data_IF_715317187071
#
_entry.id   IF_715317187071
#
_cell.length_a   1.000
_cell.length_b   1.000
_cell.length_c   1.000
_cell.angle_alpha   90.00
_cell.angle_beta   90.00
_cell.angle_gamma   90.00
#
_symmetry.space_group_name_H-M   'P 1'
#
loop_
_entity.id
_entity.type
_entity.pdbx_description
1 polymer ?
#
# COMPACT_ATOMS: atom_id res chain seq x y z
N UNK A 1 2.16 -3.40 23.44
CA UNK A 1 1.70 -4.85 22.81
C UNK A 1 2.89 -5.08 22.57
N UNK A 2 3.35 -6.41 22.78
CA UNK A 2 4.40 -7.21 22.48
C UNK A 2 4.28 -8.32 21.22
N UNK A 3 5.09 -8.42 20.55
CA UNK A 3 5.14 -9.60 19.27
C UNK A 3 4.74 -10.84 19.73
N UNK A 4 4.84 -10.95 20.95
CA UNK A 4 3.93 -12.26 21.24
C UNK A 4 2.44 -12.05 21.67
N UNK A 5 1.92 -11.36 22.18
CA UNK A 5 0.61 -10.92 22.20
C UNK A 5 0.14 -11.31 20.59
N UNK A 6 0.72 -10.18 19.44
CA UNK A 6 -0.09 -10.02 18.31
C UNK A 6 0.06 -11.54 17.85
N UNK A 7 0.80 -12.81 18.53
CA UNK A 7 0.46 -13.95 17.56
C UNK A 7 -0.74 -14.51 17.82
N UNK A 8 -1.30 -14.08 18.84
CA UNK A 8 -2.51 -14.22 19.89
C UNK A 8 -3.65 -14.22 19.42
N UNK A 9 -3.88 -12.67 18.30
CA UNK A 9 -4.61 -12.78 17.91
C UNK A 9 -4.97 -13.65 16.80
N UNK A 10 -6.71 -13.84 16.49
CA UNK A 10 -6.95 -13.79 15.42
C UNK A 10 -6.74 -12.95 13.80
N UNK A 11 -6.98 -13.39 12.80
CA UNK A 11 -7.07 -12.38 11.76
C UNK A 11 -7.67 -11.36 11.11
N UNK A 12 -8.66 -11.45 12.03
CA UNK A 12 -9.51 -10.17 11.87
C UNK A 12 -9.27 -9.07 12.92
N UNK A 13 -9.03 -9.50 14.13
CA UNK A 13 -8.09 -8.43 14.94
C UNK A 13 -6.80 -8.04 14.74
N UNK A 14 -6.02 -8.42 14.00
CA UNK A 14 -4.30 -7.97 13.35
C UNK A 14 -5.00 -7.02 12.01
N UNK A 15 -6.10 -7.17 11.34
CA UNK A 15 -6.29 -6.43 10.63
C UNK A 15 -6.74 -5.21 10.77
N UNK A 16 -7.90 -4.86 12.08
CA UNK A 16 -8.18 -4.10 12.46
C UNK A 16 -7.41 -2.87 13.38
N UNK A 17 -5.93 -3.57 13.95
CA UNK A 17 -4.91 -2.92 14.51
C UNK A 17 -3.72 -2.44 13.13
N UNK A 18 -3.95 -3.19 12.27
CA UNK A 18 -3.10 -2.87 11.21
C UNK A 18 -3.78 -1.35 10.53
N UNK A 19 -5.14 -1.83 10.27
CA UNK A 19 -5.47 -0.33 10.06
C UNK A 19 -5.84 0.79 11.10
N UNK A 20 -5.98 0.39 12.20
CA UNK A 20 -5.62 1.84 13.04
C UNK A 20 -3.85 2.41 13.08
N UNK A 21 -2.90 1.48 13.39
CA UNK A 21 -2.42 2.09 12.70
C UNK A 21 -1.23 3.12 11.57
N UNK A 22 -2.13 2.24 11.02
CA UNK A 22 -1.90 2.76 9.48
C UNK A 22 -2.29 3.93 9.45
N UNK A 23 -3.89 4.52 9.82
CA UNK A 23 -4.39 5.45 9.91
C UNK A 23 -3.91 6.76 10.69
N UNK A 24 -2.83 6.20 12.25
CA UNK A 24 -2.20 6.78 12.96
C UNK A 24 -1.31 7.56 11.99
N UNK A 25 -0.15 6.62 11.64
CA UNK A 25 0.78 7.18 10.87
C UNK A 25 0.80 8.07 9.67
N UNK A 26 -0.53 7.72 9.15
CA UNK A 26 -0.99 8.73 7.95
C UNK A 26 -1.39 10.02 8.22
N UNK A 27 -1.59 10.56 9.33
CA UNK A 27 -2.13 11.38 10.16
C UNK A 27 -1.22 12.46 10.69
N UNK A 28 -0.15 11.91 10.74
CA UNK A 28 1.69 12.14 11.17
C UNK A 28 2.12 12.43 9.98
N UNK A 29 2.29 12.95 9.10
CA UNK A 29 2.80 13.07 7.54
C UNK A 29 3.91 13.54 7.68
N UNK A 30 4.31 14.53 8.23
CA UNK A 30 5.67 15.37 8.92
C UNK A 30 6.42 14.94 9.62
N UNK A 31 6.15 13.45 10.67
CA UNK A 31 6.97 12.60 10.70
C UNK A 31 7.45 11.18 10.34
N UNK A 32 6.48 11.07 9.03
CA UNK A 32 7.37 9.69 8.00
C UNK A 32 7.75 10.42 7.19
N UNK A 33 9.04 10.52 7.68
CA UNK A 33 9.91 10.60 6.28
C UNK A 33 10.02 9.64 5.05
N UNK A 34 9.81 9.99 3.67
CA UNK A 34 9.73 9.11 2.42
C UNK A 34 11.21 8.29 2.35
N UNK A 35 11.45 7.46 2.38
CA UNK A 35 12.55 6.36 2.02
C UNK A 35 13.43 7.59 0.94
N UNK A 36 15.07 7.27 0.90
CA UNK A 36 15.09 7.89 -0.23
C UNK A 36 15.17 7.35 -1.62
N UNK A 37 14.58 5.80 -1.88
CA UNK A 37 14.52 5.52 -3.06
C UNK A 37 12.94 6.06 -3.48
N UNK A 38 12.31 6.43 -2.56
CA UNK A 38 10.61 6.93 -3.25
C UNK A 38 10.61 7.92 -4.37
N UNK A 39 11.30 8.73 -3.79
CA UNK A 39 11.10 9.81 -5.15
C UNK A 39 11.66 9.35 -6.56
N UNK A 40 12.40 8.62 -6.50
CA UNK A 40 13.45 7.99 -7.70
C UNK A 40 12.56 7.10 -8.26
N UNK A 41 12.00 6.37 -7.59
CA UNK A 41 11.10 5.53 -8.29
C UNK A 41 9.51 6.18 -8.70
N UNK A 42 9.21 7.65 -7.90
CA UNK A 42 7.85 8.32 -8.12
C UNK A 42 7.98 8.84 -9.86
N UNK A 43 9.42 9.63 -10.02
CA UNK A 43 10.05 10.55 -11.25
C UNK A 43 10.12 9.25 -12.08
N UNK A 44 10.60 7.91 -12.16
CA UNK A 44 10.62 6.93 -12.67
C UNK A 44 9.01 6.69 -13.86
N UNK A 45 8.04 6.65 -12.49
CA UNK A 45 7.26 6.34 -12.52
C UNK A 45 5.94 7.56 -13.39
N UNK A 46 6.57 8.57 -13.43
CA UNK A 46 5.71 9.60 -13.80
C UNK A 46 5.97 9.81 -15.14
N UNK A 47 7.49 9.37 -15.63
CA UNK A 47 8.52 9.70 -17.18
C UNK A 47 7.52 8.73 -18.10
N UNK A 48 7.54 7.75 -17.35
CA UNK A 48 6.31 6.28 -17.63
C UNK A 48 5.38 6.63 -18.45
N UNK A 49 4.26 7.12 -17.39
CA UNK A 49 2.89 7.66 -17.96
C UNK A 49 3.30 8.51 -18.80
N UNK A 50 3.77 9.74 -18.69
CA UNK A 50 3.83 10.94 -19.40
C UNK A 50 4.59 10.45 -20.77
N UNK A 51 5.44 9.21 -21.12
CA UNK A 51 5.21 8.93 -22.33
C UNK A 51 4.51 7.69 -23.03
N UNK A 52 3.62 7.36 -22.58
CA UNK A 52 2.85 6.42 -22.40
C UNK A 52 3.34 4.87 -22.56
N UNK A 53 4.20 4.75 -22.37
CA UNK A 53 4.84 3.18 -21.72
C UNK A 53 4.27 2.72 -20.21
N UNK A 54 3.19 3.28 -19.66
CA UNK A 54 2.45 2.50 -18.79
C UNK A 54 1.10 2.40 -19.07
N UNK A 55 0.16 0.99 -19.20
CA UNK A 55 -1.26 1.08 -19.16
C UNK A 55 -1.87 1.55 -17.82
N UNK A 56 -2.78 2.48 -17.74
CA UNK A 56 -3.71 2.76 -17.24
C UNK A 56 -5.16 2.19 -16.77
N UNK A 57 -4.93 1.60 -15.34
CA UNK A 57 -6.36 0.63 -15.35
C UNK A 57 -7.00 1.57 -14.45
N UNK A 58 -8.49 1.32 -14.45
CA UNK A 58 -9.26 1.15 -13.54
C UNK A 58 -9.47 0.86 -12.35
N UNK A 59 -9.59 1.21 -11.07
CA UNK A 59 -9.35 0.33 -9.99
C UNK A 59 -10.32 -0.90 -9.55
N UNK A 60 -11.69 -0.87 -10.08
CA UNK A 60 -12.63 -1.99 -10.39
C UNK A 60 -12.14 -2.82 -11.20
N UNK A 61 -11.42 -2.99 -11.94
CA UNK A 61 -10.90 -3.48 -13.45
C UNK A 61 -10.10 -4.01 -12.85
N UNK A 62 -8.90 -3.73 -12.35
CA UNK A 62 -7.82 -3.97 -12.04
C UNK A 62 -8.15 -5.10 -10.85
N UNK A 63 -8.59 -4.82 -9.99
CA UNK A 63 -9.56 -5.70 -9.09
C UNK A 63 -10.18 -6.65 -9.77
N UNK A 64 -10.80 -6.70 -10.57
CA UNK A 64 -11.59 -8.22 -11.20
C UNK A 64 -10.35 -8.95 -12.11
N UNK A 65 -9.82 -8.38 -12.70
CA UNK A 65 -8.85 -8.92 -13.06
C UNK A 65 -7.52 -9.51 -12.40
N UNK A 66 -7.27 -9.38 -11.28
CA UNK A 66 -6.83 -9.62 -10.36
C UNK A 66 -7.19 -11.11 -9.85
N UNK A 67 -8.25 -11.14 -9.88
CA UNK A 67 -9.09 -12.37 -8.72
C UNK A 67 -9.41 -12.99 -9.63
N UNK A 68 -9.79 -12.90 -11.24
CA UNK A 68 -9.76 -14.03 -12.17
C UNK A 68 -8.76 -14.86 -12.80
N UNK A 69 -7.58 -14.00 -12.15
CA UNK A 69 -6.48 -14.90 -12.54
C UNK A 69 -6.23 -16.30 -11.73
N UNK A 70 -6.88 -16.20 -10.26
CA UNK A 70 -6.14 -17.06 -9.59
C UNK A 70 -7.68 -17.82 -8.73
N UNK A 71 -8.63 -17.21 -9.68
CA UNK A 71 -9.93 -18.40 -9.77
C UNK A 71 -9.58 -19.30 -10.41
#
# INVERSE_FOLDING_TARGET
MSIEELHKLSAAEKLKIIEALWGDLVGDEDNLSSPSWHETELIKTEKKFLSGDIEVLDWQQAKKELRSRFE
#
